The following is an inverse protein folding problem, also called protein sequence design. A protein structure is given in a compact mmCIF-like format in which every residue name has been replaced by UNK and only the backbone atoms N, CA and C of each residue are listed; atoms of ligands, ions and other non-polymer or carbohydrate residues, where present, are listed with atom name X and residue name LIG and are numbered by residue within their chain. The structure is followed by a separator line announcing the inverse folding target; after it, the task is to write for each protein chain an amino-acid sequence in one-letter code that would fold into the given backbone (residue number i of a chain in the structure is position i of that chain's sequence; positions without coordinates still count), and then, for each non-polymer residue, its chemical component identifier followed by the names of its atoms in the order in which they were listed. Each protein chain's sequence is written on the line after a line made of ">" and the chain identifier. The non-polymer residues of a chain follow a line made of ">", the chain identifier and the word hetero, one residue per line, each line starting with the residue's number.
data_IF_768468481220
#
_entry.id   IF_768468481220
#
_cell.length_a   1.000
_cell.length_b   1.000
_cell.length_c   1.000
_cell.angle_alpha   90.00
_cell.angle_beta   90.00
_cell.angle_gamma   90.00
#
_symmetry.space_group_name_H-M   'P 1'
#
loop_
_entity.id
_entity.type
_entity.pdbx_description
1 polymer ?
#
# COMPACT_ATOMS: atom_id res chain seq x y z
N UNK A 1 10.26 3.26 4.88
CA UNK A 1 10.53 1.99 5.60
C UNK A 1 8.69 1.98 6.49
N UNK A 2 8.00 1.50 6.61
CA UNK A 2 6.90 1.17 7.59
C UNK A 2 7.25 0.56 8.96
N UNK A 3 7.06 1.13 9.77
CA UNK A 3 7.36 -0.21 11.33
C UNK A 3 6.73 -1.31 11.44
N UNK A 4 8.27 -2.37 11.59
CA UNK A 4 7.72 -3.65 11.86
C UNK A 4 6.86 -4.20 12.37
N UNK A 5 6.28 -3.32 13.13
CA UNK A 5 4.77 -3.59 14.21
C UNK A 5 3.57 -2.81 13.99
N UNK A 6 3.83 -2.08 12.26
CA UNK A 6 2.84 -1.37 11.71
C UNK A 6 1.55 -2.81 10.98
N UNK A 7 0.58 -2.61 11.49
CA UNK A 7 -0.70 -3.84 11.35
C UNK A 7 -0.98 -4.67 10.06
N UNK A 8 -0.06 -4.14 8.72
CA UNK A 8 -0.34 -4.95 7.58
C UNK A 8 -0.13 -6.39 8.04
N UNK A 9 1.25 -6.40 8.38
CA UNK A 9 2.52 -7.41 8.09
C UNK A 9 2.03 -8.71 9.45
N UNK A 10 1.34 -8.61 10.37
CA UNK A 10 1.12 -9.38 11.54
C UNK A 10 -0.16 -10.23 10.53
N UNK A 11 -1.06 -9.21 10.18
CA UNK A 11 -2.25 -9.85 9.06
C UNK A 11 -2.14 -11.04 8.19
N UNK A 12 -0.99 -11.17 7.55
CA UNK A 12 -0.57 -11.94 6.57
C UNK A 12 -0.27 -13.33 7.11
N UNK A 13 0.82 -13.40 8.52
CA UNK A 13 0.57 -14.55 9.06
C UNK A 13 2.03 -15.30 8.59
N UNK A 14 2.25 -15.51 7.22
CA UNK A 14 3.49 -16.29 6.57
C UNK A 14 3.51 -15.39 5.19
N UNK A 15 4.72 -15.99 4.88
CA UNK A 15 5.34 -15.49 3.49
C UNK A 15 4.45 -16.47 2.80
N UNK A 16 4.09 -16.34 1.35
CA UNK A 16 2.94 -17.00 0.78
C UNK A 16 3.95 -17.84 -0.46
N UNK A 17 3.84 -19.21 -0.19
CA UNK A 17 4.68 -20.26 -1.41
C UNK A 17 4.31 -20.45 -2.53
N UNK A 18 4.48 -19.67 -3.61
CA UNK A 18 2.89 -19.91 -4.78
C UNK A 18 3.95 -20.74 -6.01
N UNK A 19 2.98 -21.86 -6.86
CA UNK A 19 3.54 -22.28 -7.55
C UNK A 19 2.82 -21.50 -8.95
N UNK A 20 3.87 -20.79 -10.19
CA UNK A 20 3.37 -19.86 -11.12
C UNK A 20 3.69 -20.01 -12.43
N UNK A 21 3.37 -19.37 -13.79
CA UNK A 21 4.09 -19.54 -14.97
C UNK A 21 4.41 -18.02 -15.18
N UNK A 22 5.76 -17.62 -15.34
CA UNK A 22 6.30 -16.40 -16.41
C UNK A 22 5.58 -16.15 -17.70
N UNK A 23 5.68 -14.98 -17.93
CA UNK A 23 4.66 -14.22 -19.18
C UNK A 23 5.25 -15.41 -20.35
N UNK A 24 6.51 -15.61 -20.59
CA UNK A 24 7.09 -16.88 -21.52
C UNK A 24 6.30 -18.24 -21.26
N UNK A 25 5.88 -18.54 -20.03
CA UNK A 25 5.23 -19.33 -19.91
C UNK A 25 6.57 -20.14 -19.22
N UNK A 26 7.22 -19.84 -18.75
CA UNK A 26 8.54 -20.80 -17.95
C UNK A 26 7.56 -21.11 -16.52
N UNK A 27 8.02 -22.22 -16.20
CA UNK A 27 7.65 -22.42 -14.95
C UNK A 27 8.68 -22.32 -13.51
N UNK A 28 7.63 -21.85 -12.70
CA UNK A 28 8.45 -21.25 -11.04
C UNK A 28 7.87 -22.00 -10.26
N UNK A 29 8.13 -23.05 -10.10
CA UNK A 29 7.92 -23.77 -8.55
C UNK A 29 8.06 -23.62 -7.61
N UNK A 30 7.27 -23.49 -6.54
CA UNK A 30 7.66 -23.31 -5.09
C UNK A 30 8.33 -21.95 -4.60
N UNK A 31 7.59 -20.45 -4.98
CA UNK A 31 8.69 -19.17 -5.07
C UNK A 31 7.83 -18.33 -3.54
N UNK A 32 8.91 -18.14 -2.80
CA UNK A 32 8.09 -16.81 -1.38
C UNK A 32 7.91 -15.70 -2.40
N UNK A 33 6.68 -15.09 -2.14
CA UNK A 33 6.34 -14.49 -2.85
C UNK A 33 6.14 -13.49 -1.49
N UNK A 34 7.35 -12.00 -1.53
CA UNK A 34 7.26 -11.45 -0.46
C UNK A 34 6.23 -10.58 -0.75
N UNK A 35 5.73 -10.35 0.36
CA UNK A 35 4.32 -9.28 0.41
C UNK A 35 4.91 -7.50 0.80
N UNK A 36 4.46 -6.91 -0.45
CA UNK A 36 4.07 -5.53 -0.03
C UNK A 36 2.99 -4.79 -0.23
N UNK A 37 3.25 -3.89 0.88
CA UNK A 37 1.80 -2.35 0.92
C UNK A 37 2.49 -1.25 0.14
N UNK A 38 1.21 -0.77 -0.40
CA UNK A 38 1.15 0.52 -0.40
C UNK A 38 -0.23 0.90 0.12
N UNK A 39 -1.00 2.38 -0.84
CA UNK A 39 -1.71 2.56 -0.83
C UNK A 39 -3.15 1.92 -2.22
N UNK A 40 -4.11 1.40 -1.90
CA UNK A 40 -5.46 1.60 -2.85
C UNK A 40 -4.97 2.25 -3.70
N UNK A 41 -4.66 3.68 -3.41
CA UNK A 41 -4.93 4.89 -4.70
C UNK A 41 -3.66 4.70 -5.58
N UNK A 42 -3.41 4.60 -6.32
CA UNK A 42 -2.78 4.90 -7.32
C UNK A 42 -2.58 5.61 -8.34
N UNK A 43 -1.78 5.76 -9.18
CA UNK A 43 -1.61 6.10 -10.63
C UNK A 43 -0.98 5.04 -11.43
N UNK A 44 -1.47 4.40 -12.46
CA UNK A 44 -0.72 3.04 -13.10
C UNK A 44 -0.96 3.94 -15.13
N UNK A 45 0.01 3.28 -15.30
CA UNK A 45 0.41 3.15 -16.70
C UNK A 45 -0.95 2.21 -17.73
N UNK A 46 -1.14 2.44 -18.84
CA UNK A 46 -2.14 2.18 -19.84
C UNK A 46 -1.49 0.58 -20.05
N UNK A 47 0.07 0.87 -20.37
CA UNK A 47 0.81 -0.48 -20.34
C UNK A 47 0.45 -1.85 -19.61
N UNK A 48 0.90 -1.12 -18.22
CA UNK A 48 0.98 -2.07 -17.50
C UNK A 48 -0.30 -2.56 -17.20
N UNK A 49 -1.70 -1.58 -17.43
CA UNK A 49 -3.14 -2.28 -16.95
C UNK A 49 -3.35 -3.56 -17.52
N UNK A 50 -2.66 -3.35 -19.46
CA UNK A 50 -3.23 -4.47 -20.06
C UNK A 50 -2.08 -5.52 -19.68
N UNK A 51 -1.09 -5.63 -19.42
CA UNK A 51 -0.19 -6.79 -18.99
C UNK A 51 -0.67 -7.25 -17.96
N UNK A 52 -1.28 -6.69 -17.11
CA UNK A 52 -1.78 -7.12 -15.36
C UNK A 52 -3.22 -8.01 -15.89
N UNK A 53 -4.23 -7.45 -17.15
CA UNK A 53 -5.31 -7.78 -17.39
C UNK A 53 -4.68 -9.33 -18.35
N UNK A 54 -3.67 -8.99 -19.14
CA UNK A 54 -3.39 -10.23 -19.84
C UNK A 54 -3.29 -11.25 -19.08
N UNK A 55 -2.04 -11.20 -17.43
CA UNK A 55 -1.59 -12.47 -17.03
C UNK A 55 -3.00 -12.56 -15.96
N UNK A 56 -3.83 -12.01 -15.51
CA UNK A 56 -4.84 -12.12 -15.16
C UNK A 56 -6.20 -13.50 -15.55
N UNK A 57 -6.04 -13.16 -16.79
CA UNK A 57 -6.43 -14.23 -17.74
C UNK A 57 -6.30 -14.96 -17.65
N UNK A 58 -4.67 -15.63 -17.21
CA UNK A 58 -4.07 -16.83 -17.05
C UNK A 58 -3.89 -17.36 -15.96
N UNK A 59 -4.72 -19.11 -15.41
CA UNK A 59 -5.06 -19.26 -13.99
C UNK A 59 -3.69 -19.32 -13.62
N UNK A 60 -2.72 -19.85 -14.33
CA UNK A 60 -0.84 -20.00 -13.69
C UNK A 60 -0.17 -18.71 -13.57
N UNK A 61 -0.81 -17.81 -13.95
CA UNK A 61 0.20 -16.61 -13.14
C UNK A 61 0.77 -15.99 -12.24
N UNK A 62 1.08 -15.27 -11.58
CA UNK A 62 1.32 -14.85 -10.64
C UNK A 62 0.06 -13.88 -9.77
N UNK A 63 -0.02 -12.74 -10.96
CA UNK A 63 -1.17 -12.60 -10.37
C UNK A 63 -2.27 -13.05 -10.33
N UNK A 64 -2.94 -14.15 -11.01
CA UNK A 64 -3.77 -15.07 -11.00
C UNK A 64 -3.87 -15.93 -9.90
N UNK A 65 -2.32 -16.38 -9.26
CA UNK A 65 -2.82 -17.34 -8.16
C UNK A 65 -2.16 -16.33 -6.81
N UNK A 66 -1.57 -15.06 -7.08
CA UNK A 66 -1.63 -14.22 -5.63
C UNK A 66 -3.03 -13.73 -5.19
N UNK A 67 -3.93 -13.35 -6.33
CA UNK A 67 -5.27 -13.78 -6.34
C UNK A 67 -6.11 -14.22 -5.69
N UNK A 68 -5.68 -15.53 -6.23
CA UNK A 68 -6.74 -16.55 -5.58
C UNK A 68 -6.46 -16.82 -4.16
N UNK A 69 -5.00 -16.96 -3.26
CA UNK A 69 -4.47 -16.71 -2.15
C UNK A 69 -4.88 -15.73 -1.40
N UNK A 70 -5.18 -14.50 -1.75
CA UNK A 70 -5.30 -12.98 -1.07
C UNK A 70 -7.00 -13.75 -0.86
N UNK A 71 -7.83 -13.80 -1.89
CA UNK A 71 -9.36 -14.51 -1.58
C UNK A 71 -9.80 -15.13 -0.63
N UNK A 72 -9.24 -16.38 -1.23
CA UNK A 72 -9.15 -17.68 -0.13
C UNK A 72 -9.42 -17.73 1.36
N UNK A 73 -8.06 -16.89 1.96
CA UNK A 73 -7.89 -16.60 2.87
C UNK A 73 -8.18 -15.65 4.03
N UNK A 74 -9.25 -14.92 2.97
CA UNK A 74 -10.28 -13.86 3.49
C UNK A 74 -9.18 -12.64 3.55
N UNK A 75 -8.16 -12.13 3.19
CA UNK A 75 -7.92 -11.45 3.90
C UNK A 75 -7.91 -9.97 3.35
N UNK A 76 -8.56 -9.13 4.42
CA UNK A 76 -8.67 -7.94 4.51
C UNK A 76 -7.39 -6.55 3.85
N UNK A 77 -8.31 -5.85 2.72
CA UNK A 77 -7.46 -4.50 2.18
C UNK A 77 -6.59 -5.51 1.28
N UNK A 78 -7.38 -6.51 0.66
CA UNK A 78 -6.44 -7.11 -0.91
C UNK A 78 -5.98 -6.49 -1.58
N UNK A 79 -6.50 -4.99 -1.73
CA UNK A 79 -6.17 -4.16 -2.86
C UNK A 79 -5.16 -3.29 -2.38
N UNK A 80 -4.91 -3.18 -1.17
CA UNK A 80 -3.60 -2.69 -0.53
C UNK A 80 -2.39 -3.45 -1.07
N UNK A 81 -2.13 -4.43 -1.23
CA UNK A 81 -1.35 -5.37 -1.39
C UNK A 81 -1.05 -6.42 -2.53
N UNK A 82 -2.24 -6.35 -3.18
CA UNK A 82 -2.16 -6.78 -4.61
C UNK A 82 -1.72 -6.41 -5.71
N UNK A 83 -1.77 -5.28 -5.71
CA UNK A 83 -1.16 -4.34 -6.85
C UNK A 83 0.50 -3.98 -6.34
N UNK A 84 0.69 -3.60 -5.23
CA UNK A 84 1.91 -3.46 -4.76
C UNK A 84 2.86 -4.45 -4.69
N UNK A 85 2.68 -5.69 -4.67
CA UNK A 85 3.07 -7.26 -4.51
C UNK A 85 3.68 -7.83 -5.98
N UNK A 86 2.21 -7.21 -7.07
CA UNK A 86 2.69 -8.05 -8.56
C UNK A 86 3.73 -6.55 -9.08
N UNK A 87 3.43 -5.35 -8.45
CA UNK A 87 4.28 -4.22 -9.02
C UNK A 87 6.10 -4.43 -8.90
N UNK A 88 6.09 -5.34 -7.31
CA UNK A 88 7.33 -5.20 -7.18
C UNK A 88 8.28 -6.78 -7.59
N UNK A 89 7.54 -7.47 -7.84
CA UNK A 89 8.06 -9.10 -8.28
C UNK A 89 8.01 -8.59 -10.03
N UNK A 90 7.33 -8.03 -10.66
CA UNK A 90 7.01 -8.67 -12.40
C UNK A 90 7.76 -6.77 -12.72
N UNK A 91 7.51 -6.03 -12.42
CA UNK A 91 7.87 -4.56 -12.70
C UNK A 91 8.40 -3.87 -11.86
N UNK A 92 9.62 -3.76 -11.03
CA UNK A 92 9.99 -3.42 -10.34
C UNK A 92 10.90 -2.27 -11.10
N UNK A 93 11.50 -2.13 -12.08
CA UNK A 93 12.10 -1.68 -13.01
C UNK A 93 11.36 -0.22 -13.50
N UNK A 94 9.72 -0.23 -13.06
CA UNK A 94 9.05 0.89 -13.53
C UNK A 94 8.26 1.21 -12.35
N UNK A 95 8.81 0.96 -10.76
CA UNK A 95 8.66 2.00 -10.15
C UNK A 95 9.51 3.47 -9.84
N UNK A 96 8.68 4.80 -9.78
CA UNK A 96 9.26 5.70 -9.65
C UNK A 96 10.68 5.81 -9.06
N UNK A 97 11.48 6.60 -9.59
CA UNK A 97 12.85 7.11 -8.68
C UNK A 97 12.81 7.97 -7.67
N UNK A 98 13.17 7.59 -6.36
CA UNK A 98 13.13 9.20 -5.36
C UNK A 98 14.64 9.49 -5.14
N UNK A 99 14.69 10.84 -5.25
CA UNK A 99 15.92 11.69 -4.66
C UNK A 99 16.21 11.02 -3.30
N UNK A 100 17.84 10.37 -3.10
CA UNK A 100 17.75 9.76 -1.89
C UNK A 100 18.41 11.10 -1.00
N UNK A 101 18.73 12.19 -1.82
CA UNK A 101 18.87 13.76 -0.98
C UNK A 101 17.56 14.00 0.23
N UNK A 102 16.23 14.36 -0.76
CA UNK A 102 15.40 14.90 0.05
C UNK A 102 13.90 14.13 0.24
N UNK A 103 13.98 12.93 -0.63
CA UNK A 103 13.27 12.07 -0.90
C UNK A 103 11.54 12.08 -1.64
N UNK A 104 12.41 13.32 -2.71
CA UNK A 104 11.75 13.95 -3.78
C UNK A 104 11.75 12.80 -5.17
N UNK A 105 10.32 12.97 -5.87
CA UNK A 105 10.52 12.13 -6.51
C UNK A 105 11.50 12.54 -8.17
N UNK A 106 12.29 11.86 -7.83
CA UNK A 106 13.44 11.97 -8.90
C UNK A 106 13.07 11.00 -10.72
N UNK A 107 12.47 11.24 -11.53
CA UNK A 107 11.57 10.45 -12.28
C UNK A 107 11.35 11.39 -13.50
N UNK A 108 12.27 11.06 -14.23
CA UNK A 108 12.74 12.16 -15.48
C UNK A 108 11.20 12.78 -16.19
N UNK A 109 11.43 14.09 -16.50
CA UNK A 109 10.15 15.06 -16.72
C UNK A 109 9.50 15.48 -15.62
N UNK A 110 9.92 15.40 -14.58
CA UNK A 110 9.48 16.09 -13.61
C UNK A 110 10.49 17.02 -12.85
N UNK A 111 10.25 18.57 -12.03
CA UNK A 111 11.29 19.18 -11.66
C UNK A 111 11.51 18.49 -10.23
N UNK A 112 13.08 18.45 -9.97
CA UNK A 112 13.59 17.72 -8.73
C UNK A 112 12.93 18.48 -7.20
N UNK A 113 13.25 18.15 -6.62
CA UNK A 113 12.42 18.55 -4.78
C UNK A 113 10.83 19.42 -5.02
N UNK A 114 10.04 19.38 -5.59
CA UNK A 114 8.18 19.11 -5.97
C UNK A 114 7.42 18.47 -5.61
N UNK A 115 7.65 17.46 -6.01
CA UNK A 115 6.75 16.13 -5.69
C UNK A 115 7.50 15.26 -4.92
N UNK A 116 6.50 14.94 -3.47
CA UNK A 116 6.97 14.30 -2.22
C UNK A 116 5.85 12.89 -1.89
N UNK A 117 4.97 13.39 -2.59
CA UNK A 117 3.62 12.46 -2.29
C UNK A 117 3.12 13.01 -3.54
N UNK A 118 2.99 12.18 -4.04
CA UNK A 118 1.60 11.81 -5.70
C UNK A 118 0.05 12.33 -4.80
N UNK A 119 -0.20 11.73 -3.88
CA UNK A 119 -1.63 11.94 -3.28
C UNK A 119 -1.60 12.37 -1.62
N UNK A 120 -1.87 14.11 -1.31
CA UNK A 120 -1.52 13.75 -0.20
C UNK A 120 -2.72 13.03 0.76
N UNK A 121 -2.76 13.10 1.82
CA UNK A 121 -3.43 12.26 2.75
C UNK A 121 -3.12 12.57 4.15
N UNK A 122 -4.08 13.02 5.10
CA UNK A 122 -3.47 12.93 6.53
C UNK A 122 -4.34 11.65 7.57
N UNK A 123 -3.43 10.65 7.61
CA UNK A 123 -3.66 9.40 8.84
C UNK A 123 -3.05 9.81 9.79
N UNK A 124 -4.12 9.55 11.14
CA UNK A 124 -3.80 10.27 12.04
C UNK A 124 -3.20 9.11 13.20
N UNK A 125 -3.43 8.03 12.53
CA UNK A 125 -2.27 7.23 13.14
C UNK A 125 -0.89 7.58 12.44
N UNK A 126 -0.55 8.32 12.05
CA UNK A 126 0.74 8.59 11.31
C UNK A 126 1.49 10.04 12.11
N UNK A 127 0.26 10.48 12.91
CA UNK A 127 0.74 12.04 13.82
C UNK A 127 1.03 11.98 14.96
N UNK A 128 2.02 12.68 15.05
CA UNK A 128 2.25 12.58 16.95
C UNK A 128 1.10 13.34 17.94
N UNK A 129 1.15 12.00 18.65
CA UNK A 129 -0.07 12.87 19.82
C UNK A 129 0.27 14.18 20.00
N UNK A 130 -0.37 14.80 21.04
CA UNK A 130 -0.39 16.67 21.91
C UNK A 130 0.93 16.78 22.24
N UNK A 131 1.60 15.36 22.57
CA UNK A 131 3.57 15.70 23.41
C UNK A 131 4.20 14.80 22.45
N UNK A 132 4.38 15.25 20.90
CA UNK A 132 5.35 15.09 20.10
C UNK A 132 5.54 13.38 19.47
N UNK A 133 5.00 12.56 20.18
CA UNK A 133 5.18 11.15 20.38
C UNK A 133 4.12 10.45 19.25
N UNK A 134 4.93 9.57 18.29
CA UNK A 134 4.19 8.80 17.56
C UNK A 134 3.53 7.88 18.11
N UNK A 135 2.57 7.14 17.93
CA UNK A 135 1.61 6.30 18.54
C UNK A 135 2.27 4.89 17.76
N UNK A 136 2.47 3.75 18.90
CA UNK A 136 3.20 2.55 18.43
C UNK A 136 2.32 1.68 18.23
N UNK A 137 1.11 1.77 18.96
CA UNK A 137 0.15 0.84 19.06
C UNK A 137 -1.09 1.46 17.68
N UNK A 138 -1.95 -0.07 17.18
CA UNK A 138 -3.62 0.89 17.30
C UNK A 138 -4.62 1.55 17.54
N UNK A 139 -5.15 2.47 17.13
CA UNK A 139 -5.71 3.70 18.05
C UNK A 139 -7.56 3.16 18.06
N UNK A 140 -7.80 2.09 16.97
CA UNK A 140 -9.43 1.29 17.43
C UNK A 140 -8.84 -0.07 16.68
N UNK A 141 -10.01 -0.96 16.92
CA UNK A 141 -10.65 -1.64 16.33
C UNK A 141 -11.30 -1.66 14.61
N UNK A 142 -10.73 -2.23 13.64
CA UNK A 142 -11.10 -2.39 12.45
C UNK A 142 -12.90 -3.07 12.57
N UNK A 143 -13.95 -2.36 12.03
CA UNK A 143 -15.33 -3.23 12.08
C UNK A 143 -15.51 -4.11 11.89
N UNK A 144 -16.22 -5.07 12.77
CA UNK A 144 -16.37 -6.28 12.62
C UNK A 144 -15.57 -7.39 13.46
N UNK A 145 -14.51 -7.21 13.83
CA UNK A 145 -12.95 -7.33 14.81
C UNK A 145 -13.78 -7.55 16.14
N UNK A 146 -13.61 -8.24 17.13
CA UNK A 146 -14.06 -8.66 18.39
C UNK A 146 -12.49 -8.31 19.26
N UNK A 147 -12.43 -7.54 20.22
CA UNK A 147 -11.53 -7.20 21.24
C UNK A 147 -10.87 -8.19 21.54
N UNK A 148 -9.49 -8.98 20.97
CA UNK A 148 -8.64 -9.69 22.07
C UNK A 148 -8.53 -9.20 23.49
N UNK A 149 -8.27 -9.84 24.21
CA UNK A 149 -8.08 -9.43 26.20
C UNK A 149 -7.09 -8.71 26.46
N UNK A 150 -6.74 -7.63 25.31
CA UNK A 150 -5.58 -6.77 25.86
C UNK A 150 -5.72 -5.40 24.83
N UNK A 151 -7.11 -5.59 24.60
CA UNK A 151 -7.65 -4.62 23.11
C UNK A 151 -8.57 -3.68 24.25
N UNK A 152 -9.32 -3.83 25.83
CA UNK A 152 -10.02 -3.48 26.28
C UNK A 152 -10.12 -1.76 26.35
N UNK A 153 -9.10 -0.93 25.61
CA UNK A 153 -9.64 0.64 25.57
C UNK A 153 -9.65 0.79 24.00
N UNK A 154 -9.65 0.04 22.96
CA UNK A 154 -9.57 0.04 21.56
C UNK A 154 -11.49 0.56 20.85
N UNK A 155 -12.13 1.21 20.74
CA UNK A 155 -12.88 1.83 20.18
C UNK A 155 -13.35 0.82 18.79
N UNK A 156 -14.54 0.71 18.05
CA UNK A 156 -14.61 0.13 16.80
C UNK A 156 -15.11 1.40 16.01
N UNK A 157 -13.82 2.24 14.71
CA UNK A 157 -13.33 3.38 14.72
C UNK A 157 -13.53 3.25 12.83
N UNK A 158 -14.33 3.80 12.19
CA UNK A 158 -13.31 3.44 10.95
C UNK A 158 -12.27 4.36 10.29
N UNK A 159 -11.63 3.22 10.28
CA UNK A 159 -10.29 3.01 9.57
C UNK A 159 -10.40 4.22 8.29
N UNK A 160 -8.89 5.31 8.57
CA UNK A 160 -9.32 6.33 6.98
C UNK A 160 -8.28 7.42 7.29
N UNK A 161 -8.30 8.48 6.41
CA UNK A 161 -7.96 9.72 6.17
C UNK A 161 -8.84 10.63 6.86
N UNK A 162 -8.40 11.71 7.66
CA UNK A 162 -9.53 12.82 7.96
C UNK A 162 -9.65 13.56 6.97
N UNK A 163 -11.15 14.06 7.36
CA UNK A 163 -11.59 15.52 6.43
C UNK A 163 -10.04 16.68 6.49
N UNK A 164 -10.08 17.20 5.21
CA UNK A 164 -8.71 17.88 4.77
C UNK A 164 -9.73 19.31 5.47
N UNK A 165 -9.17 20.40 6.06
CA UNK A 165 -9.28 21.82 6.17
C UNK A 165 -8.11 23.05 5.78
N UNK A 166 -8.57 24.00 5.78
CA UNK A 166 -7.71 25.45 6.01
C UNK A 166 -6.36 25.16 6.83
N UNK A 167 -6.66 24.64 7.43
CA UNK A 167 -4.80 23.97 8.07
C UNK A 167 -4.29 23.13 7.29
N UNK A 168 -4.43 22.40 5.93
CA UNK A 168 -3.71 21.09 5.26
C UNK A 168 -2.91 21.67 4.36
N UNK A 169 -3.46 23.29 4.00
CA UNK A 169 -2.74 23.75 2.58
C UNK A 169 -1.56 23.97 2.64
N UNK A 170 -0.56 23.87 3.70
CA UNK A 170 0.59 24.42 3.70
C UNK A 170 1.11 23.12 3.64
N UNK A 171 0.14 21.83 3.68
CA UNK A 171 0.73 20.64 3.90
C UNK A 171 0.62 20.05 2.69
N UNK A 172 -0.09 20.15 2.21
CA UNK A 172 -0.67 20.03 0.55
C UNK A 172 0.12 20.80 -0.39
N UNK A 173 0.57 21.92 -0.28
CA UNK A 173 1.42 22.69 -0.64
C UNK A 173 2.69 22.33 -1.00
N UNK A 174 3.50 21.95 0.39
CA UNK A 174 4.88 21.03 0.74
C UNK A 174 4.84 19.93 0.00
N UNK A 175 3.97 18.87 0.25
CA UNK A 175 3.85 17.78 -0.30
C UNK A 175 4.43 17.75 -2.09
N UNK A 176 3.84 18.42 -2.63
CA UNK A 176 3.25 18.86 -4.43
C UNK A 176 2.80 17.47 -4.60
N UNK A 177 1.18 17.02 -3.99
CA UNK A 177 0.64 16.17 -4.35
C UNK A 177 -0.27 16.78 -5.56
N UNK A 178 -0.19 16.15 -6.38
CA UNK A 178 -1.39 16.21 -7.57
C UNK A 178 -2.83 16.04 -7.52
N UNK A 179 -2.80 15.19 -6.43
CA UNK A 179 -4.27 15.02 -5.90
C UNK A 179 -4.31 14.71 -4.45
N UNK A 180 -5.56 15.57 -3.71
CA UNK A 180 -5.55 14.95 -2.25
C UNK A 180 -7.05 14.41 -1.92
N UNK A 181 -6.88 13.49 -0.47
CA UNK A 181 -7.94 13.42 0.20
C UNK A 181 -7.99 12.91 1.63
N UNK A 182 -9.25 13.47 2.58
CA UNK A 182 -10.48 13.66 2.16
C UNK A 182 -10.92 14.65 2.29
N UNK A 183 -11.74 15.94 1.61
CA UNK A 183 -12.44 17.05 1.63
C UNK A 183 -14.09 16.63 1.21
N UNK A 184 -14.33 17.83 2.64
CA UNK A 184 -15.98 17.55 2.50
C UNK A 184 -16.47 19.47 3.11
#
# INVERSE_FOLDING_TARGET
>A
MFPPYFHKRRHYGEIPVLTYADADGTPRPSVPVEIHFGSQWMSLTSRFVQALVGDLARPDSLPARLRGWLTEGGYLMADETFFATVLAHQHAETLPRVDPRDGSLATPGYPRGRIFHLRYERMDEHGPRAFGYYPRTQRYLPPGKEGGTGEAELEERIWGPYFLGAYDLEGIRQAGALWVRKVS
#
